data_IF_804453371621
#
_entry.id   IF_804453371621
#
_cell.length_a   1.000
_cell.length_b   1.000
_cell.length_c   1.000
_cell.angle_alpha   90.00
_cell.angle_beta   90.00
_cell.angle_gamma   90.00
#
_symmetry.space_group_name_H-M   'P 1'
#
loop_
_entity.id
_entity.type
_entity.pdbx_description
1 polymer ?
#
# COMPACT_ATOMS: atom_id res chain seq x y z
N UNK A 1 71.48 -6.19 48.08
CA UNK A 1 70.71 -4.82 46.92
C UNK A 1 69.94 -5.71 45.54
N UNK A 2 70.49 -7.04 45.52
CA UNK A 2 69.81 -7.74 44.35
C UNK A 2 68.80 -8.62 44.74
N UNK A 3 67.92 -9.03 46.04
CA UNK A 3 67.20 -9.53 46.25
C UNK A 3 65.61 -8.55 46.17
N UNK A 4 66.05 -7.30 46.31
CA UNK A 4 64.88 -6.10 46.47
C UNK A 4 64.61 -5.79 44.72
N UNK A 5 65.87 -6.04 44.10
CA UNK A 5 65.48 -5.56 42.16
C UNK A 5 64.57 -6.85 41.95
N UNK A 6 64.85 -7.62 42.59
CA UNK A 6 63.74 -9.32 41.84
C UNK A 6 62.36 -9.30 42.37
N UNK A 7 62.41 -8.69 43.54
CA UNK A 7 60.84 -8.64 44.24
C UNK A 7 59.89 -7.12 43.25
N UNK A 8 60.94 -6.53 43.07
CA UNK A 8 60.16 -5.59 42.16
C UNK A 8 59.91 -5.76 40.91
N UNK A 9 60.51 -6.41 40.08
CA UNK A 9 60.84 -6.90 39.21
C UNK A 9 59.62 -7.69 38.73
N UNK A 10 59.35 -8.76 39.96
CA UNK A 10 58.42 -10.14 39.50
C UNK A 10 56.66 -9.21 40.03
N UNK A 11 56.71 -8.25 41.04
CA UNK A 11 55.78 -7.39 41.41
C UNK A 11 55.10 -6.42 39.96
N UNK A 12 55.94 -6.02 38.82
CA UNK A 12 55.25 -5.73 37.81
C UNK A 12 54.58 -6.72 36.49
N UNK A 13 54.89 -7.99 36.95
CA UNK A 13 53.98 -8.82 36.12
C UNK A 13 53.10 -9.59 36.80
N UNK A 14 52.37 -9.54 37.94
CA UNK A 14 51.51 -9.39 38.96
C UNK A 14 50.05 -8.76 38.46
N UNK A 15 50.05 -8.02 37.49
CA UNK A 15 49.23 -6.75 37.05
C UNK A 15 48.82 -6.86 35.74
N UNK A 16 49.51 -7.45 35.69
CA UNK A 16 49.34 -7.81 33.54
C UNK A 16 47.83 -8.51 33.09
N UNK A 17 46.78 -9.21 33.98
CA UNK A 17 46.41 -9.59 33.89
C UNK A 17 45.13 -9.10 34.88
N UNK A 18 44.91 -8.20 35.35
CA UNK A 18 44.11 -7.48 35.87
C UNK A 18 43.25 -5.90 35.13
N UNK A 19 42.61 -6.55 33.55
CA UNK A 19 41.80 -6.06 33.07
C UNK A 19 40.43 -6.04 33.95
N UNK A 20 40.20 -5.13 34.98
CA UNK A 20 39.29 -5.41 35.50
C UNK A 20 38.32 -4.13 34.46
N UNK A 21 36.92 -4.92 35.08
CA UNK A 21 35.51 -5.14 33.60
C UNK A 21 34.78 -3.75 34.41
N UNK A 22 35.73 -2.52 35.06
CA UNK A 22 35.30 -0.89 35.43
C UNK A 22 35.84 -0.10 34.22
N UNK A 23 36.18 -0.27 33.06
CA UNK A 23 36.69 0.58 32.57
C UNK A 23 35.73 0.76 31.17
N UNK A 24 34.08 0.89 31.42
CA UNK A 24 33.32 1.04 30.43
C UNK A 24 32.78 2.24 29.92
N UNK A 25 34.44 2.78 29.30
CA UNK A 25 34.45 4.05 28.36
C UNK A 25 35.56 4.42 27.78
N UNK A 26 36.51 3.42 27.67
CA UNK A 26 38.50 3.43 26.97
C UNK A 26 37.85 2.98 26.00
N UNK A 27 37.43 3.39 24.66
CA UNK A 27 37.41 3.16 23.18
C UNK A 27 39.01 2.85 22.87
N UNK A 28 39.50 2.59 22.45
CA UNK A 28 40.82 2.34 21.53
C UNK A 28 41.01 3.13 20.76
N UNK A 29 39.59 3.94 19.96
CA UNK A 29 39.21 5.21 19.07
C UNK A 29 40.13 6.49 19.28
N UNK A 30 40.30 6.52 21.24
CA UNK A 30 40.86 7.55 21.73
C UNK A 30 41.97 7.90 21.62
N UNK A 31 42.96 6.62 21.69
CA UNK A 31 44.19 6.70 21.25
C UNK A 31 44.80 6.54 19.91
N UNK A 32 43.70 7.08 19.15
CA UNK A 32 44.15 6.88 17.09
C UNK A 32 43.82 8.60 17.14
N UNK A 33 44.76 9.55 16.21
CA UNK A 33 44.07 10.56 16.03
C UNK A 33 43.42 10.85 14.79
N UNK A 34 42.73 9.87 14.11
CA UNK A 34 41.67 9.58 13.26
C UNK A 34 40.38 8.65 13.84
N UNK A 35 39.05 9.44 13.80
CA UNK A 35 38.11 8.87 13.61
C UNK A 35 38.01 7.67 12.36
N UNK A 36 37.74 6.51 12.92
CA UNK A 36 37.54 5.33 12.25
C UNK A 36 36.33 4.80 11.43
N UNK A 37 36.87 4.99 10.36
CA UNK A 37 35.31 4.97 9.36
C UNK A 37 33.81 4.08 9.98
N UNK A 38 32.63 4.07 10.08
CA UNK A 38 31.70 3.76 10.31
C UNK A 38 30.74 3.81 8.87
N UNK A 39 30.71 2.79 8.54
CA UNK A 39 29.41 2.81 7.27
C UNK A 39 28.07 3.21 7.89
N UNK A 40 27.01 4.15 7.09
CA UNK A 40 26.00 4.47 7.45
C UNK A 40 24.79 2.93 7.10
N UNK A 41 24.02 3.17 8.05
CA UNK A 41 23.39 1.60 8.09
C UNK A 41 21.50 2.47 7.77
N UNK A 42 20.98 1.88 6.85
CA UNK A 42 19.96 1.93 6.24
C UNK A 42 19.02 0.54 6.80
N UNK A 43 17.72 0.47 7.27
CA UNK A 43 17.67 -1.08 7.69
C UNK A 43 15.77 -1.01 7.10
N UNK A 44 14.90 -1.76 7.39
CA UNK A 44 13.50 -1.89 6.99
C UNK A 44 13.10 -0.78 5.97
N UNK A 45 11.94 -0.56 5.86
CA UNK A 45 10.84 0.14 5.06
C UNK A 45 11.08 1.56 5.03
N UNK A 46 11.29 2.71 4.21
CA UNK A 46 11.81 3.91 3.83
C UNK A 46 10.29 4.30 3.78
N UNK A 47 9.46 5.36 4.41
CA UNK A 47 8.74 5.64 4.43
C UNK A 47 8.31 7.09 4.61
N UNK A 48 7.48 7.84 3.70
CA UNK A 48 7.17 9.56 4.14
C UNK A 48 6.00 9.33 4.32
N UNK A 49 5.50 11.03 4.92
CA UNK A 49 4.59 11.43 5.48
C UNK A 49 3.26 11.49 4.20
N UNK A 50 4.15 11.81 3.14
CA UNK A 50 2.92 11.78 1.91
C UNK A 50 2.41 11.02 2.11
N UNK A 51 2.69 9.76 1.63
CA UNK A 51 2.28 7.78 1.38
C UNK A 51 1.56 7.46 2.51
N UNK A 52 1.77 8.16 3.31
CA UNK A 52 1.27 7.78 4.71
C UNK A 52 -0.52 8.41 5.14
N UNK A 53 -0.28 9.61 4.62
CA UNK A 53 -1.66 10.29 4.48
C UNK A 53 -2.45 9.83 3.19
N UNK A 54 -1.77 9.29 2.60
CA UNK A 54 -2.85 9.12 0.94
C UNK A 54 -3.45 7.56 1.68
N UNK A 55 -3.24 6.79 3.32
CA UNK A 55 -4.08 6.13 3.26
C UNK A 55 -5.42 6.22 3.81
N UNK A 56 -6.48 5.79 3.92
CA UNK A 56 -7.66 5.55 4.13
C UNK A 56 -8.18 4.34 4.82
N UNK A 57 -9.19 4.61 6.11
CA UNK A 57 -9.93 3.56 6.74
C UNK A 57 -11.18 3.27 5.47
N UNK A 58 -10.44 1.61 4.99
CA UNK A 58 -11.73 1.14 4.20
C UNK A 58 -11.34 0.59 2.88
N UNK A 59 -9.68 0.89 2.43
CA UNK A 59 -9.30 0.47 1.86
C UNK A 59 -8.58 -1.20 1.44
N UNK A 60 -8.74 -1.88 0.57
CA UNK A 60 -7.98 -2.92 0.48
C UNK A 60 -6.65 -3.18 0.27
N UNK A 61 -6.30 -4.48 0.97
CA UNK A 61 -4.70 -4.52 1.22
C UNK A 61 -3.49 -4.15 -0.13
N UNK A 62 -4.27 -4.49 -1.38
CA UNK A 62 -4.03 -4.46 -2.57
C UNK A 62 -3.39 -2.68 -2.63
N UNK A 63 -4.80 -1.76 -2.26
CA UNK A 63 -4.94 -0.74 -2.31
C UNK A 63 -3.45 -0.14 -1.63
N UNK A 64 -3.29 -0.35 -0.14
CA UNK A 64 -2.42 -0.04 0.78
C UNK A 64 -1.45 -0.29 0.24
N UNK A 65 -0.72 -1.71 -0.31
CA UNK A 65 0.35 -2.29 -1.22
C UNK A 65 0.79 -1.37 -2.13
N UNK A 66 -0.30 -0.89 -3.10
CA UNK A 66 0.08 -0.06 -4.39
C UNK A 66 0.74 1.67 -3.98
N UNK A 67 0.46 2.08 -2.67
CA UNK A 67 0.50 3.41 -1.93
C UNK A 67 1.74 3.10 -1.06
N UNK A 68 2.02 2.43 -0.71
CA UNK A 68 3.24 2.51 0.47
C UNK A 68 4.42 0.99 0.46
N UNK A 69 3.88 -0.06 -0.42
CA UNK A 69 4.63 -1.20 -0.47
C UNK A 69 4.29 -2.40 -0.03
N UNK A 70 5.21 -3.06 0.34
CA UNK A 70 5.01 -4.42 1.19
C UNK A 70 5.66 -3.98 2.81
N UNK A 71 4.90 -4.55 3.49
CA UNK A 71 5.28 -4.92 4.78
C UNK A 71 6.76 -4.85 5.27
N UNK A 72 7.60 -4.68 5.76
CA UNK A 72 8.84 -4.78 6.62
C UNK A 72 8.80 -6.19 7.12
N UNK A 73 7.54 -6.78 7.74
CA UNK A 73 7.93 -7.31 9.31
C UNK A 73 6.39 -8.42 8.67
N UNK A 74 6.69 -9.73 8.25
CA UNK A 74 5.04 -10.31 8.15
C UNK A 74 5.17 -11.33 9.53
N UNK A 75 4.59 -10.97 10.74
CA UNK A 75 4.38 -11.87 11.79
C UNK A 75 3.85 -12.89 11.56
N UNK A 76 3.84 -14.22 12.01
CA UNK A 76 2.81 -15.40 11.74
C UNK A 76 1.69 -15.74 13.11
N UNK A 77 1.67 -14.64 13.67
CA UNK A 77 0.64 -14.55 14.78
C UNK A 77 -0.03 -13.42 14.49
N UNK A 78 -0.30 -12.66 13.68
CA UNK A 78 -0.89 -11.26 13.40
C UNK A 78 -1.19 -11.28 11.94
N UNK A 79 -2.11 -12.47 11.50
CA UNK A 79 -2.10 -12.41 9.66
C UNK A 79 -2.64 -11.19 8.87
N UNK A 80 -3.34 -10.59 10.52
CA UNK A 80 -4.35 -8.94 9.69
C UNK A 80 -3.69 -7.38 9.98
N UNK A 81 -1.85 -7.98 10.63
CA UNK A 81 -1.62 -6.82 11.10
C UNK A 81 -0.42 -6.77 9.97
N UNK A 82 0.21 -5.42 9.21
CA UNK A 82 1.39 -4.93 8.40
C UNK A 82 2.02 -4.13 9.62
N UNK A 83 3.48 -4.40 9.36
CA UNK A 83 4.18 -3.73 10.39
C UNK A 83 5.43 -2.98 9.12
N UNK A 84 5.58 -1.77 9.67
CA UNK A 84 6.52 -1.06 8.89
C UNK A 84 7.19 -0.41 9.83
N UNK A 85 8.62 -0.91 9.74
CA UNK A 85 9.82 -0.70 10.93
C UNK A 85 10.97 0.33 10.38
N UNK A 86 11.85 0.91 10.51
CA UNK A 86 12.54 1.63 10.18
C UNK A 86 13.53 1.73 11.50
N UNK A 87 15.18 1.33 10.92
CA UNK A 87 16.14 1.78 11.89
C UNK A 87 17.52 2.38 10.84
N UNK A 88 17.57 3.76 10.43
CA UNK A 88 18.58 4.10 9.79
C UNK A 88 19.45 5.08 10.02
N UNK A 89 20.74 4.78 10.48
CA UNK A 89 22.18 5.76 11.11
C UNK A 89 23.03 6.13 10.35
N UNK A 90 23.54 7.44 10.18
CA UNK A 90 24.36 7.94 9.14
C UNK A 90 25.28 8.77 10.25
N UNK A 91 26.43 9.00 10.19
CA UNK A 91 27.16 9.62 10.77
C UNK A 91 26.93 11.23 11.03
N UNK A 92 26.35 11.92 9.62
CA UNK A 92 25.98 13.11 9.47
C UNK A 92 24.44 13.70 10.00
N UNK A 93 23.64 12.52 10.62
CA UNK A 93 21.98 12.60 10.50
C UNK A 93 22.06 12.15 12.01
N UNK A 94 20.82 12.71 12.81
CA UNK A 94 20.06 11.93 13.34
C UNK A 94 19.43 10.35 13.27
N UNK A 95 19.45 9.46 14.15
CA UNK A 95 19.06 8.07 14.01
C UNK A 95 17.73 8.22 13.76
N UNK A 96 17.13 7.65 12.69
CA UNK A 96 15.62 7.62 12.27
C UNK A 96 14.93 6.16 12.42
N UNK A 97 13.91 5.99 13.79
CA UNK A 97 13.67 4.90 14.23
C UNK A 97 11.97 4.97 14.02
N UNK A 98 11.07 4.20 13.40
CA UNK A 98 9.96 4.44 13.50
C UNK A 98 9.09 3.05 13.37
N UNK A 99 7.55 2.66 13.81
CA UNK A 99 6.94 1.92 13.82
C UNK A 99 5.48 2.43 13.07
N UNK A 100 4.95 1.87 11.93
CA UNK A 100 4.15 2.17 11.13
C UNK A 100 3.21 1.11 11.45
N UNK A 101 1.96 0.74 11.41
CA UNK A 101 1.25 -0.29 11.76
C UNK A 101 -0.48 0.04 11.02
N UNK A 102 -0.46 -1.29 10.49
CA UNK A 102 -2.01 -1.13 9.52
C UNK A 102 -2.38 -2.18 9.91
N UNK A 103 -3.69 -2.29 10.73
CA UNK A 103 -4.48 -3.44 11.03
C UNK A 103 -5.63 -3.66 9.83
N UNK A 104 -5.96 -4.81 9.17
CA UNK A 104 -7.10 -4.74 8.60
C UNK A 104 -8.79 -6.10 8.91
N UNK A 105 -9.00 -5.25 9.05
CA UNK A 105 -10.24 -6.51 9.13
C UNK A 105 -11.38 -6.92 8.14
N UNK A 106 -11.87 -8.13 7.64
CA UNK A 106 -12.22 -7.85 6.26
C UNK A 106 -11.53 -7.75 5.38
N UNK A 107 -10.51 -7.64 5.04
CA UNK A 107 -9.69 -7.77 4.03
C UNK A 107 -9.62 -5.97 3.85
N UNK A 108 -9.95 -5.16 4.84
CA UNK A 108 -10.16 -3.75 4.64
C UNK A 108 -9.43 -2.97 5.85
N UNK A 109 -8.48 -1.94 5.64
CA UNK A 109 -7.83 -1.11 6.39
C UNK A 109 -8.95 -0.70 7.49
N UNK A 110 -8.66 -1.18 8.93
CA UNK A 110 -9.49 -0.49 9.86
C UNK A 110 -8.54 0.32 10.75
N UNK A 111 -7.83 0.42 10.88
CA UNK A 111 -6.80 1.04 12.13
C UNK A 111 -5.57 1.16 11.72
N UNK A 112 -5.12 2.40 11.82
CA UNK A 112 -3.54 3.17 11.20
C UNK A 112 -2.76 3.85 12.28
N UNK A 113 -1.88 2.83 13.11
CA UNK A 113 -0.90 3.41 13.86
C UNK A 113 0.19 4.32 14.05
N UNK A 114 0.00 5.46 14.23
CA UNK A 114 1.07 6.18 13.63
C UNK A 114 1.68 6.61 14.91
N UNK A 115 1.69 6.16 16.42
CA UNK A 115 2.48 6.86 17.57
C UNK A 115 3.88 6.83 17.34
N UNK A 116 4.36 5.94 16.39
CA UNK A 116 5.96 5.26 16.24
C UNK A 116 6.35 6.16 15.43
N UNK A 117 5.78 7.04 14.78
CA UNK A 117 6.50 7.64 13.79
C UNK A 117 6.78 8.86 14.21
N UNK A 118 7.32 8.91 15.31
CA UNK A 118 7.98 10.00 16.18
C UNK A 118 9.57 10.98 15.17
N UNK A 119 10.60 10.10 14.93
CA UNK A 119 11.73 10.21 14.14
C UNK A 119 11.60 10.08 12.68
N UNK A 120 10.04 10.72 12.24
CA UNK A 120 9.71 9.88 11.05
C UNK A 120 9.82 12.21 10.50
N UNK A 121 10.34 12.02 9.61
CA UNK A 121 10.10 13.70 8.67
C UNK A 121 8.95 14.41 8.87
N UNK A 122 8.62 15.57 9.40
CA UNK A 122 7.05 16.35 9.12
C UNK A 122 7.12 16.44 7.98
N UNK A 123 5.48 16.51 7.22
CA UNK A 123 5.47 16.82 6.15
C UNK A 123 5.58 18.48 5.54
N UNK A 124 6.11 18.54 4.77
CA UNK A 124 6.16 20.01 4.31
C UNK A 124 4.95 20.59 3.70
N UNK A 125 4.82 21.97 3.71
CA UNK A 125 3.53 22.38 2.60
C UNK A 125 3.59 22.27 1.54
N UNK A 126 4.83 21.68 1.02
CA UNK A 126 4.98 21.02 -0.84
C UNK A 126 4.04 19.95 -0.63
N UNK A 127 4.36 19.21 0.31
CA UNK A 127 4.22 17.76 0.75
C UNK A 127 2.52 17.95 0.22
N UNK A 128 1.58 19.00 1.47
CA UNK A 128 0.58 18.82 2.17
C UNK A 128 -0.27 19.34 0.66
N UNK A 129 0.68 20.37 -0.35
CA UNK A 129 -0.12 20.79 -1.52
C UNK A 129 -0.59 19.62 -2.65
N UNK A 130 0.36 18.74 -2.74
CA UNK A 130 0.65 17.58 -3.24
C UNK A 130 -0.55 16.72 -2.96
N UNK A 131 -0.70 16.40 -1.76
CA UNK A 131 -1.27 15.29 -1.53
C UNK A 131 -3.16 15.95 -1.53
N UNK A 132 -3.58 17.21 -1.27
CA UNK A 132 -4.97 17.37 -1.67
C UNK A 132 -4.68 17.61 -3.31
N UNK A 133 -3.89 18.04 -4.33
CA UNK A 133 -4.11 17.62 -5.43
C UNK A 133 -4.26 16.19 -5.74
N UNK A 134 -3.25 14.77 -5.02
CA UNK A 134 -3.55 13.91 -5.28
C UNK A 134 -4.77 13.44 -5.07
N UNK A 135 -5.62 13.82 -3.74
CA UNK A 135 -7.13 13.24 -3.28
C UNK A 135 -8.08 13.95 -4.15
N UNK A 136 -7.20 15.22 -4.52
CA UNK A 136 -8.57 15.87 -5.39
C UNK A 136 -8.75 14.74 -6.99
N UNK A 137 -7.81 14.58 -7.73
CA UNK A 137 -7.48 13.58 -8.27
C UNK A 137 -8.12 12.17 -8.76
N UNK A 138 -8.23 11.23 -7.47
CA UNK A 138 -8.48 10.61 -7.18
C UNK A 138 -10.62 10.62 -6.88
N UNK A 139 -10.57 11.89 -6.59
CA UNK A 139 -11.89 11.97 -6.30
C UNK A 139 -12.94 12.17 -7.96
N UNK A 140 -12.02 13.17 -8.43
CA UNK A 140 -12.59 13.22 -9.86
C UNK A 140 -12.74 12.11 -10.56
N UNK A 141 -11.79 11.37 -10.75
CA UNK A 141 -11.86 9.99 -11.35
C UNK A 141 -12.83 8.73 -10.96
N UNK A 142 -12.55 8.77 -9.77
CA UNK A 142 -14.10 8.11 -9.48
C UNK A 142 -15.49 8.58 -9.52
N UNK A 143 -15.68 9.65 -9.80
CA UNK A 143 -16.86 10.49 -10.05
C UNK A 143 -16.89 9.88 -11.44
N UNK A 144 -16.06 10.29 -12.19
CA UNK A 144 -16.12 10.17 -14.06
C UNK A 144 -16.20 8.51 -14.46
N UNK A 145 -15.60 7.85 -13.55
CA UNK A 145 -15.61 5.92 -13.27
C UNK A 145 -17.86 6.24 -13.35
N UNK A 146 -18.14 6.46 -12.13
CA UNK A 146 -18.87 6.12 -12.00
C UNK A 146 -20.07 7.10 -13.05
N UNK A 147 -19.96 7.60 -13.14
CA UNK A 147 -20.87 8.54 -14.32
C UNK A 147 -20.97 7.65 -15.80
N UNK A 148 -19.23 7.40 -16.34
CA UNK A 148 -19.41 6.55 -17.29
C UNK A 148 -20.13 5.05 -16.98
N UNK A 149 -20.22 4.52 -16.00
CA UNK A 149 -21.03 3.13 -15.85
C UNK A 149 -22.73 3.40 -15.69
N UNK A 150 -22.82 4.69 -15.29
CA UNK A 150 -24.41 5.15 -15.51
C UNK A 150 -24.91 5.20 -17.08
N UNK A 151 -23.69 5.36 -17.65
CA UNK A 151 -23.91 6.14 -19.22
C UNK A 151 -24.28 4.56 -19.74
N UNK A 152 -23.17 3.55 -19.50
CA UNK A 152 -23.40 2.16 -20.65
C UNK A 152 -24.37 1.36 -19.82
N UNK A 153 -25.45 1.58 -18.42
CA UNK A 153 -26.22 1.13 -18.21
C UNK A 153 -27.45 1.53 -19.22
N UNK A 154 -27.95 3.09 -18.88
CA UNK A 154 -28.62 4.04 -19.50
C UNK A 154 -28.38 3.15 -21.16
N UNK A 155 -27.40 3.00 -22.06
CA UNK A 155 -27.04 3.10 -23.50
C UNK A 155 -27.82 1.13 -23.71
N UNK A 156 -27.48 0.68 -22.81
CA UNK A 156 -27.77 -0.67 -22.39
C UNK A 156 -29.02 -0.77 -22.28
N UNK A 157 -30.38 -0.14 -21.70
CA UNK A 157 -31.34 0.05 -21.85
C UNK A 157 -31.81 0.34 -22.85
N UNK A 158 -31.72 1.52 -23.88
CA UNK A 158 -32.06 1.87 -24.37
C UNK A 158 -32.21 0.73 -25.74
N UNK A 159 -30.80 0.03 -25.87
CA UNK A 159 -30.72 -1.31 -27.06
C UNK A 159 -31.66 -2.01 -26.75
N UNK A 160 -31.79 -2.98 -25.43
CA UNK A 160 -32.88 -4.00 -24.78
C UNK A 160 -34.52 -3.11 -25.24
N UNK A 161 -34.76 -2.11 -25.33
CA UNK A 161 -36.28 -1.77 -25.67
C UNK A 161 -36.22 -1.86 -27.06
N UNK A 162 -35.32 -0.98 -27.77
CA UNK A 162 -34.77 -1.34 -28.90
C UNK A 162 -35.04 -2.82 -29.69
N UNK A 163 -34.27 -3.57 -29.09
CA UNK A 163 -34.25 -5.07 -29.93
C UNK A 163 -35.85 -5.93 -29.33
N UNK A 164 -36.24 -5.54 -28.11
CA UNK A 164 -37.77 -5.62 -27.28
C UNK A 164 -38.83 -5.72 -28.39
N UNK A 165 -38.53 -3.99 -29.15
CA UNK A 165 -39.48 -3.31 -30.32
C UNK A 165 -39.37 -4.61 -31.86
N UNK A 166 -38.21 -4.23 -31.69
CA UNK A 166 -37.94 -4.97 -33.42
C UNK A 166 -38.10 -6.66 -33.23
N UNK A 167 -38.19 -7.24 -32.52
CA UNK A 167 -39.00 -8.41 -32.45
C UNK A 167 -40.48 -8.67 -32.39
N UNK A 168 -41.39 -7.75 -31.26
CA UNK A 168 -42.83 -7.21 -31.43
C UNK A 168 -42.81 -6.99 -33.04
N UNK A 169 -41.67 -6.27 -33.36
CA UNK A 169 -42.16 -6.14 -35.23
C UNK A 169 -42.05 -7.02 -36.22
N UNK A 170 -41.56 -7.74 -35.94
CA UNK A 170 -41.40 -8.62 -36.76
C UNK A 170 -42.08 -9.52 -36.24
N UNK A 171 -42.48 -10.41 -35.07
CA UNK A 171 -43.90 -10.92 -34.39
C UNK A 171 -45.15 -10.34 -35.40
N UNK A 172 -45.75 -9.44 -35.00
CA UNK A 172 -46.38 -8.80 -35.79
C UNK A 172 -46.70 -9.11 -37.54
N UNK A 173 -45.39 -8.60 -38.40
CA UNK A 173 -44.84 -8.78 -39.58
C UNK A 173 -45.40 -10.58 -39.89
N UNK A 174 -44.82 -11.20 -39.48
CA UNK A 174 -45.31 -12.73 -39.22
C UNK A 174 -46.70 -13.04 -39.69
N UNK A 175 -47.11 -12.50 -38.37
CA UNK A 175 -48.59 -13.23 -37.93
C UNK A 175 -49.65 -12.36 -39.56
N UNK A 176 -48.98 -11.28 -39.68
CA UNK A 176 -50.16 -9.90 -41.05
C UNK A 176 -49.75 -11.24 -42.04
N UNK A 177 -48.93 -11.71 -42.35
CA UNK A 177 -48.20 -12.48 -43.95
C UNK A 177 -49.17 -13.51 -43.30
N UNK A 178 -49.26 -14.46 -42.72
CA UNK A 178 -50.24 -15.80 -42.11
C UNK A 178 -51.23 -15.55 -42.70
N UNK A 179 -52.02 -14.34 -42.00
CA UNK A 179 -53.65 -14.09 -41.96
C UNK A 179 -53.95 -13.53 -43.37
N UNK A 180 -52.89 -12.48 -43.98
CA UNK A 180 -52.74 -12.54 -45.46
C UNK A 180 -52.85 -13.97 -46.16
N UNK A 181 -51.90 -14.91 -45.94
CA UNK A 181 -51.83 -15.80 -47.05
C UNK A 181 -53.12 -17.20 -46.73
N UNK A 182 -53.66 -17.00 -45.59
CA UNK A 182 -55.03 -17.57 -45.01
C UNK A 182 -55.85 -17.27 -46.16
N UNK A 183 -56.58 -15.58 -45.50
CA UNK A 183 -57.25 -15.18 -46.97
C UNK A 183 -57.54 -15.17 -47.92
N UNK A 184 -56.29 -15.50 -48.90
CA UNK A 184 -56.13 -15.33 -50.06
C UNK A 184 -56.68 -16.86 -50.80
N UNK A 185 -56.20 -17.93 -49.36
CA UNK A 185 -56.89 -18.94 -50.00
C UNK A 185 -58.07 -19.49 -49.65
N UNK A 186 -58.58 -18.70 -48.60
CA UNK A 186 -60.22 -18.44 -48.60
C UNK A 186 -60.74 -18.23 -50.40
N UNK A 187 -60.69 -16.90 -50.56
CA UNK A 187 -60.56 -16.85 -51.71
C UNK A 187 -60.35 -17.26 -52.92
N UNK A 188 -59.33 -18.24 -52.97
CA UNK A 188 -58.86 -18.72 -53.94
C UNK A 188 -60.12 -20.27 -53.96
N UNK A 189 -60.67 -20.72 -52.77
CA UNK A 189 -61.54 -21.85 -52.38
C UNK A 189 -63.27 -21.26 -52.90
N UNK A 190 -63.52 -20.07 -52.57
CA UNK A 190 -64.67 -19.64 -52.92
C UNK A 190 -64.89 -19.00 -54.42
N UNK A 191 -63.54 -19.43 -55.63
CA UNK A 191 -64.00 -18.80 -56.20
C UNK A 191 -63.33 -20.05 -57.29
N UNK A 192 -63.34 -21.21 -56.69
CA UNK A 192 -63.38 -22.67 -57.58
C UNK A 192 -64.86 -23.41 -57.34
N UNK A 193 -65.49 -22.78 -56.58
CA UNK A 193 -67.02 -23.39 -55.63
C UNK A 193 -68.36 -22.77 -56.66
N UNK A 194 -67.60 -21.88 -57.72
CA UNK A 194 -68.64 -21.02 -58.97
C UNK A 194 -67.99 -21.93 -59.87
#
# INVERSE_FOLDING_TARGET
MKKLTSIIFLYSFLNACSISDYTSDFSVTDILPFEAYKADIYQGAELHRLTINQLKIGMSKQDAYDIIGPPSIVDPFHDNQWDYVNYSHSNSKKAIHYRLILTFKDDKLSDINTDGLSTLAKMSAKDEKKLVAIIAHKKAEKKRLAEEKVKKVRLAKIAKKKARIAKIAKQKAEKLAKQKALKDAAIVKEKAAK
#
